data_IF_658812963108
#
_entry.id   IF_658812963108
#
_cell.length_a   1.000
_cell.length_b   1.000
_cell.length_c   1.000
_cell.angle_alpha   90.00
_cell.angle_beta   90.00
_cell.angle_gamma   90.00
#
_symmetry.space_group_name_H-M   'P 1'
#
loop_
_entity.id
_entity.type
_entity.pdbx_description
1 polymer ?
#
# COMPACT_ATOMS: atom_id res chain seq x y z
N UNK A 1 7.76 9.34 -5.95
CA UNK A 1 6.42 10.49 -5.62
C UNK A 1 6.09 10.53 -4.39
N UNK A 2 5.88 11.98 -3.63
CA UNK A 2 5.89 11.69 -2.68
C UNK A 2 4.43 12.19 -2.33
N UNK A 3 3.21 11.45 -1.62
CA UNK A 3 2.07 11.33 -1.36
C UNK A 3 1.88 11.39 0.49
N UNK A 4 1.59 13.08 1.00
CA UNK A 4 1.57 12.52 2.53
C UNK A 4 0.78 11.85 2.78
N UNK A 5 1.06 11.37 4.05
CA UNK A 5 -0.08 9.93 5.26
C UNK A 5 -1.26 10.74 5.10
N UNK A 6 -2.15 9.69 5.13
CA UNK A 6 -3.81 9.83 5.47
C UNK A 6 -3.97 10.67 4.57
N UNK A 7 -3.81 11.22 3.24
CA UNK A 7 -4.25 12.01 2.26
C UNK A 7 -5.04 10.97 1.47
N UNK A 8 -6.29 11.65 0.85
CA UNK A 8 -6.86 11.07 -0.19
C UNK A 8 -6.20 10.35 -1.18
N UNK A 9 -6.05 9.02 -1.50
CA UNK A 9 -5.26 8.41 -2.76
C UNK A 9 -5.77 8.93 -4.52
N UNK A 10 -4.42 10.09 -4.63
CA UNK A 10 -4.41 10.01 -6.51
C UNK A 10 -3.66 9.63 -7.15
N UNK A 11 -3.01 8.72 -6.87
CA UNK A 11 -1.76 8.15 -7.30
C UNK A 11 -2.52 7.65 -8.97
N UNK A 12 -1.67 8.36 -10.21
CA UNK A 12 -2.15 7.89 -11.43
C UNK A 12 -3.48 8.55 -11.75
N UNK A 13 -4.19 8.63 -11.00
CA UNK A 13 -5.56 9.59 -11.36
C UNK A 13 -5.47 10.90 -11.20
N UNK A 14 -5.04 11.75 -10.46
CA UNK A 14 -4.36 12.99 -10.52
C UNK A 14 -5.52 13.93 -11.40
N UNK A 15 -5.75 14.86 -11.25
CA UNK A 15 -6.54 15.13 -9.94
C UNK A 15 -7.60 14.94 -9.60
N UNK A 16 -8.15 13.50 -9.44
CA UNK A 16 -8.87 12.50 -9.13
C UNK A 16 -8.73 11.96 -7.70
N UNK A 17 -9.72 11.75 -6.75
CA UNK A 17 -9.27 11.25 -5.80
C UNK A 17 -10.07 9.79 -5.72
N UNK A 18 -9.60 8.74 -4.94
CA UNK A 18 -10.18 7.57 -5.30
C UNK A 18 -11.09 7.68 -3.66
N UNK A 19 -12.37 7.75 -3.79
CA UNK A 19 -13.31 7.98 -2.74
C UNK A 19 -12.69 6.52 -1.56
N UNK A 20 -12.72 7.39 -0.03
CA UNK A 20 -12.17 6.04 0.61
C UNK A 20 -10.82 5.10 0.53
N UNK A 21 -10.45 5.75 -0.10
CA UNK A 21 -8.78 5.31 -0.01
C UNK A 21 -7.61 6.40 0.04
N UNK A 22 -6.82 5.75 1.34
CA UNK A 22 -6.11 6.94 1.97
C UNK A 22 -4.29 6.34 1.15
N UNK A 23 -3.44 7.51 1.23
CA UNK A 23 -2.17 7.12 1.24
C UNK A 23 -1.56 6.36 2.13
N UNK A 24 -0.33 6.04 2.21
CA UNK A 24 0.31 5.70 3.59
C UNK A 24 2.03 5.18 2.83
N UNK A 25 3.06 6.04 3.67
CA UNK A 25 4.14 5.17 2.88
C UNK A 25 4.73 5.42 1.99
N UNK A 26 4.40 6.56 1.10
CA UNK A 26 4.80 7.27 0.08
C UNK A 26 5.64 8.35 -0.36
N UNK A 27 7.16 8.15 0.72
CA UNK A 27 7.64 9.01 0.94
C UNK A 27 8.60 9.27 0.14
N UNK A 28 8.83 10.68 0.59
CA UNK A 28 10.23 11.50 -0.06
C UNK A 28 11.31 11.42 0.40
N UNK A 29 12.24 10.68 0.11
CA UNK A 29 13.68 10.62 1.02
C UNK A 29 14.60 12.22 1.58
N UNK A 30 13.69 13.02 0.71
CA UNK A 30 14.44 14.51 0.43
C UNK A 30 13.39 15.26 1.73
N UNK A 31 12.49 14.89 2.11
CA UNK A 31 11.41 15.38 3.00
C UNK A 31 11.92 14.56 4.53
N UNK A 32 11.58 14.91 5.61
CA UNK A 32 11.44 14.52 6.85
C UNK A 32 10.02 14.07 7.07
N UNK A 33 10.32 12.12 7.30
CA UNK A 33 9.45 11.51 7.52
C UNK A 33 9.09 11.11 9.65
N UNK A 34 8.19 10.10 9.66
CA UNK A 34 7.89 10.37 11.25
C UNK A 34 8.55 8.54 11.56
N UNK A 35 10.00 9.08 11.73
CA UNK A 35 10.41 7.74 12.59
C UNK A 35 10.45 7.39 14.42
N UNK A 36 10.58 6.04 14.50
CA UNK A 36 10.47 5.05 15.58
C UNK A 36 10.11 3.80 15.75
N UNK A 37 10.14 3.47 16.87
CA UNK A 37 10.27 1.99 17.08
C UNK A 37 8.41 1.74 17.04
N UNK A 38 7.85 0.52 15.91
CA UNK A 38 6.45 -0.19 15.29
C UNK A 38 6.62 -1.27 16.36
N UNK A 39 5.46 -1.95 16.91
CA UNK A 39 5.47 -3.25 17.46
C UNK A 39 6.00 -4.29 16.21
N UNK A 40 6.30 -5.00 16.65
CA UNK A 40 7.10 -6.67 16.33
C UNK A 40 6.18 -7.25 15.19
N UNK A 41 4.80 -7.58 16.32
CA UNK A 41 3.94 -7.99 15.04
C UNK A 41 3.08 -7.03 14.20
N UNK A 42 2.84 -5.84 14.52
CA UNK A 42 2.63 -4.87 13.30
C UNK A 42 3.77 -5.38 11.88
N UNK A 43 4.88 -5.42 11.95
CA UNK A 43 5.91 -5.85 10.65
C UNK A 43 5.79 -7.31 10.31
N UNK A 44 5.70 -8.24 11.35
CA UNK A 44 5.51 -9.53 10.47
C UNK A 44 4.09 -9.71 10.23
N UNK A 45 2.68 -8.98 10.77
CA UNK A 45 1.84 -9.44 10.18
C UNK A 45 1.38 -8.41 8.83
N UNK A 46 2.45 -7.19 8.53
CA UNK A 46 2.22 -6.21 7.02
C UNK A 46 2.97 -7.49 6.57
N UNK A 47 4.25 -8.14 6.92
CA UNK A 47 5.04 -8.91 5.69
C UNK A 47 3.54 -10.24 5.33
N UNK A 48 3.11 -10.70 6.26
CA UNK A 48 2.38 -11.76 6.10
C UNK A 48 0.95 -11.11 5.09
N UNK A 49 0.32 -9.90 4.89
CA UNK A 49 -0.24 -9.43 3.91
C UNK A 49 0.42 -9.18 2.93
N UNK A 50 1.49 -8.52 2.76
CA UNK A 50 2.33 -8.34 1.63
C UNK A 50 2.80 -9.77 0.39
N UNK A 51 2.89 -10.78 1.18
CA UNK A 51 3.26 -12.25 0.68
C UNK A 51 1.65 -13.03 0.55
N UNK A 52 0.46 -12.52 0.56
CA UNK A 52 -0.54 -12.95 0.70
C UNK A 52 -1.31 -13.93 1.28
N UNK A 53 -1.95 -14.59 1.87
CA UNK A 53 -2.66 -15.42 2.81
C UNK A 53 -3.95 -16.11 2.37
N UNK A 54 -4.53 -16.87 1.95
CA UNK A 54 -5.36 -17.74 1.27
C UNK A 54 -6.28 -16.60 0.44
N UNK A 55 -7.79 -16.68 0.65
CA UNK A 55 -8.12 -15.99 -0.47
C UNK A 55 -8.25 -13.93 -0.39
N UNK A 56 -7.42 -13.92 0.63
CA UNK A 56 -6.86 -12.51 1.00
C UNK A 56 -5.73 -12.18 -0.01
N UNK A 57 -5.57 -11.10 -1.05
CA UNK A 57 -4.99 -10.66 -2.37
C UNK A 57 -5.08 -9.21 -1.98
N UNK A 58 -3.52 -8.44 -1.12
CA UNK A 58 -3.56 -7.94 -1.00
C UNK A 58 -3.02 -6.40 -1.82
N UNK A 59 -2.47 -7.23 -2.96
CA UNK A 59 -1.50 -6.50 -3.77
C UNK A 59 -1.77 -5.59 -5.28
N UNK A 60 -1.64 -4.65 -5.66
CA UNK A 60 -2.41 -4.10 -6.83
C UNK A 60 -0.69 -4.19 -8.03
N UNK A 61 -1.43 -4.09 -9.13
CA UNK A 61 -0.35 -3.65 -9.94
C UNK A 61 0.77 -4.05 -9.71
N UNK A 62 1.20 -5.36 -9.82
CA UNK A 62 2.35 -6.29 -9.20
C UNK A 62 3.10 -6.53 -10.84
N UNK A 63 4.04 -6.01 -10.76
CA UNK A 63 5.05 -6.09 -11.76
C UNK A 63 6.02 -6.58 -11.21
N UNK A 64 6.83 -7.43 -12.62
CA UNK A 64 8.32 -8.25 -12.49
C UNK A 64 9.38 -7.29 -12.52
N UNK A 65 9.30 -6.21 -11.22
CA UNK A 65 10.45 -5.52 -11.38
C UNK A 65 10.72 -5.45 -9.59
N UNK A 66 12.06 -5.07 -9.41
CA UNK A 66 12.35 -5.04 -7.85
C UNK A 66 11.87 -3.36 -7.10
N UNK A 67 11.59 -3.91 -6.19
CA UNK A 67 10.86 -2.33 -5.84
C UNK A 67 12.29 -1.69 -5.63
N UNK A 68 12.31 -0.34 -5.78
CA UNK A 68 13.45 0.68 -5.30
C UNK A 68 13.41 1.78 -3.83
N UNK A 69 14.23 1.72 -3.32
CA UNK A 69 14.27 2.63 -2.51
C UNK A 69 15.08 3.84 -3.27
N UNK A 70 14.87 5.45 -3.04
CA UNK A 70 15.77 6.74 -3.66
C UNK A 70 17.68 6.45 -2.63
N UNK A 71 17.69 5.69 -1.34
CA UNK A 71 18.44 5.75 -0.72
C UNK A 71 19.28 4.60 -1.08
N UNK A 72 18.77 3.47 -0.48
CA UNK A 72 19.24 2.12 -1.09
C UNK A 72 19.34 1.58 -2.68
N UNK A 73 18.71 2.28 -3.22
CA UNK A 73 18.65 1.12 -4.81
C UNK A 73 17.72 0.19 -5.48
N UNK A 74 18.00 -0.87 -5.27
CA UNK A 74 16.80 -2.16 -5.73
C UNK A 74 16.82 -2.22 -4.62
N UNK A 75 15.84 -3.12 -4.03
CA UNK A 75 15.44 -3.78 -2.33
C UNK A 75 15.02 -5.03 -3.43
N UNK A 76 15.59 -6.20 -2.03
CA UNK A 76 15.20 -7.43 -2.32
C UNK A 76 14.10 -7.53 -1.32
N UNK A 77 12.54 -7.59 -1.46
CA UNK A 77 11.66 -8.11 -0.57
C UNK A 77 11.15 -9.55 -0.97
N UNK A 78 11.28 -9.93 0.37
CA UNK A 78 10.45 -11.23 0.18
C UNK A 78 9.66 -12.17 1.51
N UNK A 79 9.13 -12.95 1.02
CA UNK A 79 8.04 -13.16 2.02
C UNK A 79 8.77 -13.89 3.23
N UNK A 80 7.73 -14.68 4.10
CA UNK A 80 8.14 -15.76 4.83
C UNK A 80 8.62 -16.87 4.63
N UNK A 81 8.16 -17.25 3.23
CA UNK A 81 8.67 -18.59 2.42
C UNK A 81 9.91 -18.13 1.37
N UNK A 82 10.63 -17.22 1.74
CA UNK A 82 11.99 -16.66 0.72
C UNK A 82 11.74 -16.20 -0.64
N UNK A 83 9.97 -16.19 -1.04
CA UNK A 83 9.96 -15.70 -2.95
C UNK A 83 9.98 -14.08 -2.35
N UNK A 84 10.76 -13.92 -3.42
CA UNK A 84 10.85 -12.56 -3.59
C UNK A 84 9.05 -11.90 -4.03
N UNK A 85 9.27 -10.83 -3.19
CA UNK A 85 7.80 -9.74 -3.75
C UNK A 85 7.89 -9.20 -4.45
N UNK A 86 7.12 -8.84 -5.51
CA UNK A 86 7.02 -7.85 -6.99
C UNK A 86 6.92 -6.19 -5.96
N UNK A 87 7.62 -5.69 -7.51
CA UNK A 87 6.97 -3.92 -6.88
C UNK A 87 5.41 -4.05 -7.25
N UNK A 88 4.76 -3.41 -6.20
CA UNK A 88 3.36 -3.14 -5.97
C UNK A 88 2.93 -2.34 -5.01
N UNK A 89 1.84 -2.02 -5.20
CA UNK A 89 0.95 -1.20 -3.96
C UNK A 89 0.71 -2.52 -2.84
N UNK A 90 0.62 -2.11 -1.71
CA UNK A 90 -0.22 -3.18 -0.44
C UNK A 90 -1.30 -2.21 -0.36
N UNK A 91 -3.03 -2.94 -0.21
CA UNK A 91 -4.12 -2.44 0.23
C UNK A 91 -4.69 -3.23 1.25
N UNK A 92 -4.61 -2.04 2.35
CA UNK A 92 -5.13 -2.70 3.74
C UNK A 92 -6.71 -2.25 4.41
N UNK A 93 -7.58 -3.06 3.68
CA UNK A 93 -8.83 -2.45 4.51
C UNK A 93 -9.25 -2.57 5.46
N UNK A 94 -10.20 -1.64 5.80
CA UNK A 94 -10.46 -1.11 7.18
C UNK A 94 -11.80 -0.17 7.45
N UNK A 95 -12.37 -1.06 7.61
CA UNK A 95 -14.13 -0.81 8.29
C UNK A 95 -14.42 -0.03 6.48
N UNK A 96 -14.72 1.19 6.58
CA UNK A 96 -15.17 2.04 5.19
C UNK A 96 -13.80 2.34 4.05
N UNK A 97 -12.34 2.45 4.74
CA UNK A 97 -11.61 2.77 4.02
C UNK A 97 -10.17 1.72 3.85
N UNK A 98 -9.51 2.26 2.65
CA UNK A 98 -8.46 1.05 2.42
C UNK A 98 -6.92 1.78 2.58
N UNK A 99 -6.44 1.68 3.00
CA UNK A 99 -4.37 2.08 3.26
C UNK A 99 -4.05 1.63 2.19
N UNK A 100 -3.50 2.55 1.27
CA UNK A 100 -2.80 1.93 0.13
C UNK A 100 -1.24 2.87 0.41
N UNK A 101 -0.58 1.70 0.30
CA UNK A 101 1.11 1.44 0.44
C UNK A 101 1.88 1.33 -0.73
N UNK A 102 3.28 1.74 -1.03
CA UNK A 102 3.94 1.72 -1.79
C UNK A 102 4.09 0.04 -0.93
N UNK A 103 4.46 -1.11 -1.92
CA UNK A 103 5.43 -2.39 -1.15
C UNK A 103 7.19 -1.67 -0.69
N UNK A 104 7.66 -0.96 -0.80
CA UNK A 104 8.52 -0.14 -0.31
C UNK A 104 8.65 0.33 1.16
N UNK A 105 7.38 0.49 1.27
CA UNK A 105 7.30 0.60 2.88
C UNK A 105 7.57 -0.04 3.97
N UNK A 106 7.77 -1.57 3.39
CA UNK A 106 8.43 -2.49 4.27
C UNK A 106 10.19 -2.55 4.48
N UNK A 107 10.35 -1.95 3.75
CA UNK A 107 11.89 -1.39 3.82
C UNK A 107 12.19 -0.14 4.46
N UNK A 108 11.56 0.58 4.43
CA UNK A 108 11.19 2.12 5.00
C UNK A 108 11.21 1.90 6.79
N UNK A 109 10.24 1.01 6.66
CA UNK A 109 9.98 0.87 8.04
C UNK A 109 11.34 0.11 9.04
N UNK A 110 11.82 -1.26 7.96
CA UNK A 110 12.72 -1.97 8.74
C UNK A 110 14.09 -1.33 8.87
N UNK A 111 14.14 -0.35 7.68
CA UNK A 111 16.17 -0.16 7.63
C UNK A 111 16.24 1.29 7.76
N UNK A 112 14.67 2.05 7.71
CA UNK A 112 14.95 3.72 8.08
C UNK A 112 14.37 4.01 8.88
N UNK A 113 13.14 3.52 9.66
CA UNK A 113 12.81 3.50 10.91
C UNK A 113 11.56 4.40 11.08
N UNK A 114 11.41 4.38 9.54
CA UNK A 114 9.98 4.76 9.05
C UNK A 114 8.58 4.27 10.48
N UNK A 115 7.71 5.19 10.82
CA UNK A 115 6.80 4.86 11.86
C UNK A 115 5.37 5.35 11.29
N UNK A 116 4.53 4.32 10.61
CA UNK A 116 3.21 4.95 9.94
C UNK A 116 2.34 5.09 11.04
N UNK A 117 1.83 5.98 9.79
CA UNK A 117 0.09 6.78 11.22
C UNK A 117 -0.05 5.56 12.03
N UNK A 118 -0.54 5.98 13.39
CA UNK A 118 -1.49 4.57 13.95
C UNK A 118 -2.84 4.05 13.48
N UNK A 119 -3.41 4.64 13.00
CA UNK A 119 -4.47 4.40 12.51
C UNK A 119 -4.11 3.10 11.50
N UNK A 120 -3.38 2.81 10.32
CA UNK A 120 -2.59 1.96 9.26
C UNK A 120 -1.99 0.95 10.44
N UNK A 121 -1.25 0.95 11.44
CA UNK A 121 -1.04 0.09 12.20
C UNK A 121 -1.79 -0.71 12.97
N UNK A 122 -3.26 -0.15 13.15
CA UNK A 122 -4.36 -0.66 13.69
C UNK A 122 -4.85 -1.31 12.29
N UNK A 123 -4.89 -0.94 11.49
CA UNK A 123 -5.66 -1.24 10.45
C UNK A 123 -4.66 -2.81 10.09
N UNK A 124 -3.52 -2.63 10.32
CA UNK A 124 -2.74 -3.96 9.37
C UNK A 124 -3.16 -4.89 10.67
N UNK A 125 -3.07 -4.55 12.10
CA UNK A 125 -3.28 -5.32 13.07
C UNK A 125 -4.46 -6.27 13.18
N UNK A 126 -5.44 -5.49 12.92
CA UNK A 126 -7.17 -5.77 12.55
C UNK A 126 -8.11 -6.83 11.62
N UNK A 127 -6.69 -6.63 10.60
CA UNK A 127 -6.95 -6.45 9.11
C UNK A 127 -7.58 -8.66 9.18
N UNK A 128 -9.03 -8.81 8.78
CA UNK A 128 -9.13 -9.89 8.82
C UNK A 128 -9.27 -10.74 7.10
N UNK A 129 -7.66 -11.61 8.19
CA UNK A 129 -7.07 -11.72 6.84
C UNK A 129 -7.14 -13.04 6.20
N UNK A 130 -7.91 -13.96 7.04
CA UNK A 130 -9.24 -15.02 6.60
C UNK A 130 -10.28 -14.66 5.39
N UNK A 131 -10.67 -13.00 5.77
CA UNK A 131 -12.39 -12.63 4.42
C UNK A 131 -11.79 -13.17 3.05
N UNK A 132 -12.05 -12.69 2.38
CA UNK A 132 -12.24 -12.56 0.46
C UNK A 132 -11.77 -11.57 0.46
N UNK A 133 -10.91 -10.78 0.10
CA UNK A 133 -10.75 -9.59 -0.53
C UNK A 133 -9.17 -9.51 -1.44
N UNK A 134 -9.57 -8.66 -2.63
CA UNK A 134 -9.11 -8.64 -3.90
C UNK A 134 -8.51 -7.06 -3.79
N UNK A 135 -7.36 -7.17 -3.82
CA UNK A 135 -7.39 -5.37 -4.14
C UNK A 135 -7.21 -4.84 -5.47
N UNK A 136 -7.10 -5.51 -6.39
CA UNK A 136 -7.10 -5.48 -7.84
C UNK A 136 -8.52 -4.85 -8.27
N UNK A 137 -9.33 -5.91 -7.51
CA UNK A 137 -10.81 -5.72 -7.91
C UNK A 137 -11.30 -4.60 -7.21
N UNK A 138 -11.05 -3.90 -6.28
CA UNK A 138 -11.22 -3.21 -5.47
C UNK A 138 -10.72 -1.70 -5.86
N UNK A 139 -9.91 -1.74 -6.46
CA UNK A 139 -8.87 -0.63 -7.49
C UNK A 139 -10.24 -0.38 -7.95
N UNK A 140 -9.77 -1.52 -9.44
CA UNK A 140 -10.94 -1.29 -10.43
C UNK A 140 -12.36 -0.45 -10.43
N UNK A 141 -13.15 -1.11 -9.14
CA UNK A 141 -14.07 -0.72 -8.84
C UNK A 141 -14.20 0.62 -8.08
N UNK A 142 -13.18 1.33 -7.59
CA UNK A 142 -13.26 2.71 -7.19
C UNK A 142 -12.96 3.45 -8.08
N UNK A 143 -12.14 3.07 -9.06
CA UNK A 143 -11.45 3.64 -10.57
C UNK A 143 -12.98 4.16 -11.39
N UNK A 144 -14.05 3.19 -11.19
CA UNK A 144 -15.08 3.29 -12.04
C UNK A 144 -16.19 4.04 -11.36
N UNK A 145 -16.38 4.10 -9.61
CA UNK A 145 -16.59 4.85 -9.34
C UNK A 145 -15.95 6.45 -9.58
N UNK A 146 -14.73 6.85 -9.05
CA UNK A 146 -14.03 8.19 -9.29
C UNK A 146 -14.77 9.06 -10.94
N UNK A 147 -14.89 10.20 -10.74
CA UNK A 147 -14.80 11.21 -11.97
C UNK A 147 -13.21 11.26 -13.05
N UNK A 148 -12.61 10.14 -12.85
CA UNK A 148 -11.85 9.90 -13.72
C UNK A 148 -11.94 9.24 -14.98
N UNK A 149 -13.05 8.65 -15.49
CA UNK A 149 -13.64 8.08 -16.38
C UNK A 149 -14.96 8.58 -17.21
N UNK A 150 -15.18 9.63 -16.35
CA UNK A 150 -16.39 11.02 -15.98
C UNK A 150 -16.31 11.88 -16.91
N UNK A 151 -14.71 12.29 -17.20
CA UNK A 151 -14.43 12.96 -18.34
C UNK A 151 -13.43 12.66 -19.69
N UNK A 152 -13.50 11.15 -20.00
CA UNK A 152 -12.55 10.45 -20.31
C UNK A 152 -13.97 10.08 -21.78
N UNK A 153 -15.09 10.28 -22.04
CA UNK A 153 -16.14 10.09 -23.29
C UNK A 153 -15.86 8.60 -23.52
N UNK A 154 -15.96 7.70 -22.81
CA UNK A 154 -15.56 6.37 -23.16
C UNK A 154 -16.93 6.14 -22.70
N UNK A 155 -18.14 6.25 -23.14
CA UNK A 155 -19.30 5.24 -23.34
C UNK A 155 -18.92 4.44 -24.52
N UNK A 156 -18.85 3.08 -24.39
CA UNK A 156 -19.33 2.25 -25.08
C UNK A 156 -19.87 0.77 -24.34
#
# INVERSE_FOLDING_TARGET
>A
MHYVDLTPYSRQIAPYTLTGVVNVGWLDVRSEFESGAVPTAFVERLNLIAGGVGDFKALVEPIRELPVCEICGEVELRDAKGMLIPNAEIWVPSGSKIYASPITILHFIEIHGYRPPAEYINAVLCADIESKFNADEAYRERIKDSDWFRVRGLRK
#
